data_IF_647256397614
#
_entry.id   IF_647256397614
#
_cell.length_a   1.000
_cell.length_b   1.000
_cell.length_c   1.000
_cell.angle_alpha   90.00
_cell.angle_beta   90.00
_cell.angle_gamma   90.00
#
_symmetry.space_group_name_H-M   'P 1'
#
loop_
_entity.id
_entity.type
_entity.pdbx_description
1 polymer ?
#
# COMPACT_ATOMS: atom_id res chain seq x y z
N UNK A 1 -15.76 12.69 28.27
CA UNK A 1 -15.61 12.39 26.81
C UNK A 1 -14.45 11.26 26.54
N UNK A 2 -14.72 10.48 26.21
CA UNK A 2 -13.22 9.22 26.17
C UNK A 2 -13.28 9.55 24.71
N UNK A 3 -12.02 10.09 24.50
CA UNK A 3 -10.87 9.85 23.48
C UNK A 3 -10.71 8.60 23.10
N UNK A 4 -11.10 8.52 21.51
CA UNK A 4 -10.46 7.07 20.63
C UNK A 4 -9.42 7.59 20.45
N UNK A 5 -8.11 7.05 21.06
CA UNK A 5 -6.85 7.00 20.69
C UNK A 5 -6.41 5.88 19.48
N UNK A 6 -6.40 6.63 18.19
CA UNK A 6 -5.40 5.92 17.20
C UNK A 6 -4.01 5.47 17.23
N UNK A 7 -3.90 4.06 17.01
CA UNK A 7 -2.28 3.83 16.38
C UNK A 7 -2.34 3.72 15.60
N UNK A 8 -1.50 4.27 14.87
CA UNK A 8 -1.09 4.02 13.84
C UNK A 8 -0.35 3.07 12.87
N UNK A 9 -0.65 2.72 12.33
CA UNK A 9 0.90 1.59 11.40
C UNK A 9 0.81 1.77 10.31
N UNK A 10 2.43 2.19 10.02
CA UNK A 10 2.92 2.24 8.76
C UNK A 10 3.42 1.24 8.10
N UNK A 11 2.77 0.10 7.41
CA UNK A 11 3.46 -0.79 6.46
C UNK A 11 4.50 -0.51 5.51
N UNK A 12 5.74 -0.67 5.53
CA UNK A 12 6.53 -0.07 4.04
C UNK A 12 6.79 -0.99 3.36
N UNK A 13 6.68 -1.44 2.43
CA UNK A 13 6.80 -2.64 1.04
C UNK A 13 7.80 -1.69 0.45
N UNK A 14 9.36 -2.33 0.35
CA UNK A 14 10.10 -1.85 -0.61
C UNK A 14 9.78 -2.76 -1.60
N UNK A 15 10.24 -2.54 -3.24
CA UNK A 15 9.67 -3.44 -4.14
C UNK A 15 11.11 -2.98 -4.84
N UNK A 16 12.13 -3.44 -4.81
CA UNK A 16 13.54 -3.27 -5.87
C UNK A 16 13.45 -3.75 -6.82
N UNK A 17 12.34 -4.43 -7.99
CA UNK A 17 12.01 -4.07 -9.07
C UNK A 17 10.24 -4.23 -9.08
N UNK A 18 9.88 -4.29 -10.70
CA UNK A 18 8.39 -4.47 -11.03
C UNK A 18 8.23 -5.71 -10.59
N UNK A 19 7.21 -5.92 -9.71
CA UNK A 19 6.68 -7.06 -9.12
C UNK A 19 5.64 -6.86 -7.84
N UNK A 20 5.39 -8.01 -7.54
CA UNK A 20 4.61 -8.16 -5.99
C UNK A 20 5.52 -8.50 -5.20
N UNK A 21 5.57 -7.89 -3.94
CA UNK A 21 5.77 -8.01 -2.60
C UNK A 21 4.85 -8.09 -1.95
N UNK A 22 5.04 -8.87 -0.68
CA UNK A 22 3.54 -8.86 0.42
C UNK A 22 4.90 -8.66 1.43
N UNK A 23 3.50 -8.44 2.58
CA UNK A 23 4.19 -8.58 4.04
C UNK A 23 3.10 -8.96 5.11
N UNK A 24 3.46 -9.47 5.65
CA UNK A 24 2.48 -10.36 6.69
C UNK A 24 2.29 -9.80 7.94
N UNK A 25 0.97 -9.68 8.24
CA UNK A 25 0.51 -8.84 9.06
C UNK A 25 0.33 -9.54 10.61
N UNK A 26 0.66 -9.03 11.65
CA UNK A 26 0.27 -10.34 12.96
C UNK A 26 -0.42 -9.71 13.66
N UNK A 27 -1.79 -8.67 13.16
CA UNK A 27 -2.57 -7.99 14.18
C UNK A 27 -3.47 -7.37 12.64
N UNK A 28 -5.14 -7.79 13.29
CA UNK A 28 -5.80 -7.13 12.33
C UNK A 28 -5.68 -5.43 12.37
N UNK A 29 -5.80 -4.78 10.98
CA UNK A 29 -5.58 -3.38 10.73
C UNK A 29 -6.56 -2.99 9.80
N UNK A 30 -6.99 -2.14 9.61
CA UNK A 30 -7.94 -1.59 8.56
C UNK A 30 -6.74 -0.32 7.77
N UNK A 31 -6.65 -0.50 6.31
CA UNK A 31 -6.06 0.30 5.93
C UNK A 31 -7.25 1.92 5.67
N UNK A 32 -6.16 3.27 5.88
CA UNK A 32 -6.72 4.05 5.39
C UNK A 32 -6.33 5.00 4.69
N UNK A 33 -4.87 4.48 4.01
CA UNK A 33 -4.33 5.59 3.00
C UNK A 33 -3.16 4.80 3.05
N UNK A 34 -2.81 5.39 1.54
CA UNK A 34 -1.61 4.52 0.97
C UNK A 34 -0.75 5.89 0.06
N UNK A 35 0.46 5.84 -0.19
CA UNK A 35 1.31 6.67 -0.10
C UNK A 35 2.40 5.77 -1.36
N UNK A 36 2.97 5.65 -2.61
CA UNK A 36 3.34 4.78 -3.38
C UNK A 36 4.90 6.27 -3.49
N UNK A 37 5.92 5.97 -4.11
CA UNK A 37 6.50 7.03 -4.36
C UNK A 37 8.13 6.00 -4.80
N UNK A 38 8.40 6.57 -6.29
CA UNK A 38 9.53 6.21 -7.15
C UNK A 38 10.78 6.27 -6.45
N UNK A 39 11.44 4.93 -6.04
CA UNK A 39 12.77 5.13 -5.56
C UNK A 39 14.01 5.06 -7.14
N UNK A 40 13.58 4.57 -8.28
CA UNK A 40 14.71 4.70 -8.83
C UNK A 40 13.76 4.93 -10.33
N UNK A 41 14.37 5.73 -11.07
CA UNK A 41 13.55 6.04 -12.57
C UNK A 41 13.55 4.96 -13.27
N UNK A 42 12.40 5.01 -13.88
CA UNK A 42 12.32 3.70 -14.77
C UNK A 42 12.19 3.69 -16.48
N UNK A 43 12.29 5.02 -16.74
CA UNK A 43 11.97 5.54 -17.99
C UNK A 43 10.99 5.36 -18.82
N UNK A 44 9.80 4.42 -17.95
CA UNK A 44 8.48 3.64 -18.56
C UNK A 44 7.28 4.98 -17.24
N UNK A 45 5.91 4.47 -17.69
CA UNK A 45 5.00 4.52 -17.11
C UNK A 45 4.64 3.22 -15.91
N UNK A 46 4.68 3.99 -14.53
CA UNK A 46 4.99 3.89 -13.50
C UNK A 46 4.07 3.95 -12.80
N UNK A 47 3.19 2.40 -11.90
CA UNK A 47 2.39 2.30 -11.38
C UNK A 47 2.28 1.12 -9.99
N UNK A 48 1.54 1.76 -8.73
CA UNK A 48 1.58 0.52 -7.90
C UNK A 48 -0.16 0.29 -7.45
N UNK A 49 -0.28 -0.32 -7.00
CA UNK A 49 -1.65 -1.31 -6.52
C UNK A 49 -1.89 -2.04 -5.39
N UNK A 50 -2.11 -1.43 -4.12
CA UNK A 50 -2.60 -2.50 -2.98
C UNK A 50 -3.42 -3.57 -2.90
N UNK A 51 -3.23 -4.74 -2.69
CA UNK A 51 -3.86 -5.54 -2.58
C UNK A 51 -4.05 -6.32 -1.59
N UNK A 52 -4.81 -7.36 -1.08
CA UNK A 52 -4.80 -8.73 -0.10
C UNK A 52 -5.22 -9.54 -0.37
N UNK A 53 -5.98 -10.82 0.13
CA UNK A 53 -6.39 -11.77 -0.27
C UNK A 53 -7.82 -11.90 -0.82
N UNK A 54 -8.31 -10.23 -0.16
CA UNK A 54 -9.80 -10.34 -0.54
C UNK A 54 -9.84 -9.21 -1.82
N UNK A 55 -8.98 -9.31 -2.18
CA UNK A 55 -8.29 -7.86 -3.45
C UNK A 55 -8.05 -6.80 -3.38
N UNK A 56 -8.35 -5.68 -4.60
CA UNK A 56 -7.20 -4.58 -4.45
C UNK A 56 -8.32 -3.55 -3.37
N UNK A 57 -7.41 -3.26 -2.75
CA UNK A 57 -7.32 -2.20 -1.81
C UNK A 57 -7.82 -0.52 -2.34
N UNK A 58 -6.73 -0.40 -2.87
CA UNK A 58 -6.37 1.26 -3.91
C UNK A 58 -7.05 0.81 -5.13
N UNK A 59 -7.00 1.92 -5.93
CA UNK A 59 -6.76 2.23 -7.49
C UNK A 59 -5.62 1.83 -7.61
N UNK A 60 -5.21 1.84 -9.11
CA UNK A 60 -4.14 1.52 -9.68
C UNK A 60 -3.28 3.21 -9.26
N UNK A 61 -2.14 2.83 -8.49
CA UNK A 61 -2.02 4.75 -8.14
C UNK A 61 -0.65 5.00 -9.52
N UNK A 62 -1.31 5.86 -10.31
CA UNK A 62 0.07 6.10 -11.65
C UNK A 62 0.91 7.46 -10.84
N UNK A 63 2.23 6.65 -11.10
CA UNK A 63 3.43 8.08 -10.51
C UNK A 63 3.64 8.58 -11.89
N UNK A 64 3.23 8.24 -12.95
CA UNK A 64 4.18 8.96 -14.06
C UNK A 64 4.89 8.29 -14.65
N UNK A 65 5.74 8.83 -15.48
CA UNK A 65 7.00 8.30 -16.49
C UNK A 65 8.43 8.90 -15.91
N UNK A 66 9.79 8.64 -16.29
CA UNK A 66 10.53 9.03 -16.22
C UNK A 66 11.17 9.80 -15.03
N UNK A 67 10.10 9.36 -13.82
CA UNK A 67 10.55 10.67 -12.65
C UNK A 67 11.05 10.11 -11.71
N UNK A 68 11.86 9.98 -10.72
CA UNK A 68 12.41 9.51 -9.33
C UNK A 68 11.98 10.69 -8.76
N UNK A 69 11.63 9.44 -7.11
CA UNK A 69 11.25 10.37 -5.55
C UNK A 69 9.85 11.11 -6.36
N UNK A 70 9.04 10.64 -7.26
CA UNK A 70 7.63 10.88 -7.33
C UNK A 70 6.46 10.21 -6.57
N UNK A 71 6.11 10.86 -5.28
CA UNK A 71 5.17 10.47 -4.93
C UNK A 71 3.52 10.26 -5.54
N UNK A 72 2.66 9.58 -5.59
CA UNK A 72 1.25 9.08 -5.47
C UNK A 72 0.73 9.10 -4.16
N UNK A 73 -0.49 8.94 -4.24
CA UNK A 73 -1.32 8.49 -3.36
C UNK A 73 -2.84 7.89 -4.11
N UNK A 74 -3.07 6.78 -3.05
CA UNK A 74 -4.57 6.23 -3.40
C UNK A 74 -5.72 7.81 -3.41
N UNK A 75 -6.41 7.37 -4.67
CA UNK A 75 -7.74 8.11 -4.83
C UNK A 75 -8.57 7.61 -4.26
N UNK A 76 -8.66 6.34 -3.99
CA UNK A 76 -9.53 5.22 -3.26
C UNK A 76 -8.74 4.58 -2.59
N UNK A 77 -9.83 3.98 -1.55
CA UNK A 77 -9.17 2.65 -0.71
C UNK A 77 -11.16 2.24 -0.72
N UNK A 78 -10.41 0.80 -0.86
CA UNK A 78 -11.66 -0.06 -0.91
C UNK A 78 -12.46 0.05 0.38
N UNK A 79 -13.38 -0.29 1.28
CA UNK A 79 -14.29 0.23 2.12
C UNK A 79 -14.53 -1.34 2.03
N UNK A 80 -14.45 -2.42 1.42
CA UNK A 80 -15.11 -3.54 0.93
C UNK A 80 -13.99 -4.50 1.68
N UNK A 81 -12.76 -4.08 0.90
CA UNK A 81 -11.31 -5.18 0.75
C UNK A 81 -9.96 -4.37 1.97
N UNK A 82 -10.37 -3.35 2.50
CA UNK A 82 -9.47 -2.60 3.30
C UNK A 82 -9.19 -2.95 4.75
N UNK A 83 -9.86 -4.20 5.31
CA UNK A 83 -9.76 -4.92 6.39
C UNK A 83 -8.47 -6.24 6.03
N UNK A 84 -7.95 -6.08 6.85
CA UNK A 84 -6.33 -7.07 6.82
C UNK A 84 -6.52 -8.01 8.23
N UNK A 85 -6.84 -9.28 8.20
CA UNK A 85 -7.30 -10.08 9.32
C UNK A 85 -5.53 -10.24 9.60
N UNK A 86 -5.12 -10.45 11.29
CA UNK A 86 -4.23 -11.17 11.38
C UNK A 86 -3.46 -12.58 10.91
N UNK A 87 -2.43 -12.31 10.49
CA UNK A 87 -1.68 -13.74 9.35
C UNK A 87 -2.16 -13.82 8.28
N UNK A 88 -2.61 -12.73 8.07
CA UNK A 88 -3.12 -12.69 6.17
C UNK A 88 -2.08 -11.33 6.18
N UNK A 89 -1.87 -11.07 4.26
CA UNK A 89 -0.23 -10.60 4.01
C UNK A 89 -1.56 -9.58 3.25
N UNK A 90 -0.62 -8.49 2.86
CA UNK A 90 -0.93 -7.28 1.68
C UNK A 90 0.55 -7.20 0.99
N UNK A 91 0.08 -6.63 -0.31
CA UNK A 91 0.74 -6.80 -1.10
C UNK A 91 0.24 -5.58 -1.86
N UNK A 92 1.96 -5.14 -2.46
CA UNK A 92 2.52 -3.74 -2.92
C UNK A 92 3.12 -4.84 -4.40
N UNK A 93 2.08 -4.09 -5.45
CA UNK A 93 2.49 -4.86 -6.65
C UNK A 93 2.71 -3.45 -7.95
N UNK A 94 3.67 -3.45 -8.26
CA UNK A 94 4.43 -2.73 -8.99
C UNK A 94 4.68 -2.75 -10.09
N UNK A 95 4.36 -2.31 -11.11
CA UNK A 95 4.52 -1.94 -13.27
C UNK A 95 5.41 -0.52 -13.72
N UNK A 96 5.89 -1.38 -14.29
CA UNK A 96 7.12 0.03 -14.97
C UNK A 96 8.50 -0.91 -15.46
N UNK A 97 8.84 -0.69 -16.66
CA UNK A 97 9.89 -1.94 -17.07
C UNK A 97 11.28 -0.77 -15.99
N UNK A 98 11.77 -1.42 -15.00
CA UNK A 98 13.37 -1.20 -15.02
C UNK A 98 12.68 -0.16 -13.16
N UNK A 99 11.59 -0.20 -12.80
CA UNK A 99 11.10 0.83 -11.71
C UNK A 99 11.64 0.05 -10.26
N UNK A 100 11.93 0.88 -8.99
CA UNK A 100 11.99 0.47 -7.88
C UNK A 100 11.30 1.37 -7.55
N UNK A 101 10.32 1.16 -6.01
CA UNK A 101 9.75 2.40 -5.32
C UNK A 101 9.17 1.42 -4.21
N UNK A 102 8.69 2.12 -3.24
CA UNK A 102 8.40 2.04 -1.62
C UNK A 102 7.07 2.53 -1.94
N UNK A 103 5.67 1.86 -1.01
CA UNK A 103 4.65 2.20 -0.59
C UNK A 103 4.54 1.93 0.74
N UNK A 104 4.29 3.09 1.19
CA UNK A 104 3.69 3.30 2.77
C UNK A 104 2.29 3.33 2.94
N UNK A 105 1.85 2.26 3.63
CA UNK A 105 0.79 1.79 3.73
C UNK A 105 0.22 2.31 4.80
N UNK A 106 -0.83 3.04 5.93
CA UNK A 106 -1.30 3.84 6.18
C UNK A 106 -1.98 3.03 6.84
N UNK A 107 -1.99 2.65 7.78
CA UNK A 107 -3.28 1.29 9.00
C UNK A 107 -3.29 1.95 10.00
N UNK A 108 -4.76 1.75 10.54
CA UNK A 108 -5.42 1.40 12.34
C UNK A 108 -5.55 0.51 12.44
N UNK A 109 -5.52 0.32 13.84
CA UNK A 109 -5.78 -0.97 14.84
C UNK A 109 -7.45 -1.42 14.46
N UNK A 110 -7.69 -2.54 13.67
CA UNK A 110 -9.15 -2.85 14.36
C UNK A 110 -9.50 -3.72 14.85
N UNK A 111 -9.58 -2.78 16.27
CA UNK A 111 -10.12 -3.59 17.48
C UNK A 111 -11.29 -4.35 17.43
N UNK A 112 -12.39 -3.97 16.57
CA UNK A 112 -13.70 -4.24 16.69
C UNK A 112 -13.58 -5.18 15.48
N UNK A 113 -12.88 -5.87 14.62
CA UNK A 113 -12.64 -7.22 13.95
C UNK A 113 -12.44 -8.10 14.78
N UNK A 114 -12.86 -9.27 15.52
CA UNK A 114 -11.95 -10.11 16.21
C UNK A 114 -11.44 -11.21 14.96
#
# INVERSE_FOLDING_TARGET
>A
MAYTTFNPLVVTIDNPAPAAVSATLTRPVKVVDTVAYVTTNAGAATSCQISSVNGNITNSISLGNNVANKAGRAAEIDDANNVINAGATVTSTWAGAGTAGRANIICVDDTDNP
#
